data_IF_194848987055
#
_entry.id   IF_194848987055
#
_cell.length_a   1.000
_cell.length_b   1.000
_cell.length_c   1.000
_cell.angle_alpha   90.00
_cell.angle_beta   90.00
_cell.angle_gamma   90.00
#
_symmetry.space_group_name_H-M   'P 1'
#
loop_
_entity.id
_entity.type
_entity.pdbx_description
1 polymer ?
#
# COMPACT_ATOMS: atom_id res chain seq x y z
N UNK A 1 -2.23 1.47 7.95
CA UNK A 1 -1.63 2.28 6.71
C UNK A 1 -2.46 3.82 6.38
N UNK A 2 -3.92 3.74 6.22
CA UNK A 2 -4.54 4.99 6.08
C UNK A 2 -4.35 6.28 6.87
N UNK A 3 -4.14 5.79 8.70
CA UNK A 3 -4.10 6.72 9.35
C UNK A 3 -2.42 7.79 8.79
N UNK A 4 -1.27 6.66 8.80
CA UNK A 4 -0.19 7.01 8.50
C UNK A 4 -0.46 8.16 7.24
N UNK A 5 -1.03 7.53 6.22
CA UNK A 5 -1.36 8.82 4.84
C UNK A 5 -1.80 9.88 5.39
N UNK A 6 -2.61 10.10 5.97
CA UNK A 6 -3.19 10.96 6.39
C UNK A 6 -2.55 12.10 7.13
N UNK A 7 -1.74 11.18 8.29
CA UNK A 7 -0.89 12.00 8.85
C UNK A 7 0.49 12.47 7.81
N UNK A 8 0.53 11.70 6.36
CA UNK A 8 2.09 12.62 5.80
C UNK A 8 1.15 13.90 5.02
N UNK A 9 -0.77 13.91 5.17
CA UNK A 9 -0.79 14.88 4.19
C UNK A 9 -1.26 15.97 4.76
N UNK A 10 -1.32 15.72 5.94
CA UNK A 10 -1.16 17.21 7.51
C UNK A 10 0.16 17.23 7.61
N UNK A 11 0.96 16.57 7.66
CA UNK A 11 1.97 17.14 7.97
C UNK A 11 2.28 17.53 6.01
N UNK A 12 2.38 17.46 5.23
CA UNK A 12 2.25 18.06 3.76
C UNK A 12 1.75 19.42 3.96
N UNK A 13 0.64 19.75 4.73
CA UNK A 13 -0.11 21.07 4.68
C UNK A 13 0.04 22.20 5.81
N UNK A 14 1.22 21.40 6.56
CA UNK A 14 0.88 22.52 7.72
C UNK A 14 2.52 22.77 7.49
N UNK A 15 3.42 22.80 6.70
CA UNK A 15 4.55 23.22 6.34
C UNK A 15 4.99 24.84 6.49
N UNK A 16 4.04 25.78 6.66
CA UNK A 16 4.38 26.82 6.43
C UNK A 16 4.58 27.20 8.34
N UNK A 17 3.73 25.99 9.19
CA UNK A 17 4.38 26.57 10.46
C UNK A 17 6.01 26.17 11.43
N UNK A 18 6.57 25.40 9.86
CA UNK A 18 8.15 25.05 10.24
C UNK A 18 8.64 26.09 10.91
N UNK A 19 8.54 27.65 10.19
CA UNK A 19 9.41 28.87 10.32
C UNK A 19 9.72 29.47 11.78
N UNK A 20 8.79 29.12 13.00
CA UNK A 20 9.06 29.05 13.96
C UNK A 20 10.46 28.08 14.77
N UNK A 21 11.44 28.49 15.01
CA UNK A 21 12.92 27.63 15.89
C UNK A 21 11.57 26.52 16.42
N UNK A 22 10.39 26.73 16.99
CA UNK A 22 10.15 25.49 17.64
C UNK A 22 9.52 24.64 16.72
N UNK A 23 9.07 24.92 15.68
CA UNK A 23 9.39 24.48 14.07
C UNK A 23 9.93 22.85 13.73
N UNK A 24 11.03 23.38 13.97
CA UNK A 24 12.22 22.48 14.30
C UNK A 24 12.14 21.11 15.24
N UNK A 25 11.86 20.99 16.26
CA UNK A 25 11.50 20.10 17.12
C UNK A 25 10.70 19.33 17.14
N UNK A 26 9.72 20.14 16.77
CA UNK A 26 7.81 19.34 16.60
C UNK A 26 8.04 18.57 14.81
N UNK A 27 8.82 18.82 13.50
CA UNK A 27 9.64 17.88 12.38
C UNK A 27 10.51 17.37 13.15
N UNK A 28 11.21 17.19 13.90
CA UNK A 28 11.74 15.97 14.51
C UNK A 28 10.94 15.19 14.93
N UNK A 29 10.16 15.19 16.04
CA UNK A 29 9.49 14.36 16.76
C UNK A 29 7.89 13.67 16.07
N UNK A 30 7.65 14.37 14.85
CA UNK A 30 6.64 13.83 13.84
C UNK A 30 8.02 12.82 12.95
N UNK A 31 8.51 12.89 12.89
CA UNK A 31 9.31 12.07 12.00
C UNK A 31 9.82 10.57 12.80
N UNK A 32 10.51 10.88 14.15
CA UNK A 32 10.45 10.19 14.90
C UNK A 32 9.50 9.03 15.51
N UNK A 33 8.03 9.58 15.19
CA UNK A 33 7.28 8.96 15.86
C UNK A 33 6.51 8.08 14.27
N UNK A 34 6.85 8.95 13.31
CA UNK A 34 6.18 8.30 11.72
C UNK A 34 7.09 7.39 11.44
N UNK A 35 8.43 7.31 11.66
CA UNK A 35 9.60 6.37 11.45
C UNK A 35 9.16 5.00 12.41
N UNK A 36 8.77 5.31 13.77
CA UNK A 36 8.57 3.90 14.58
C UNK A 36 6.79 3.30 14.27
N UNK A 37 6.32 4.29 14.19
CA UNK A 37 5.18 3.43 13.83
C UNK A 37 5.07 2.68 11.92
N UNK A 38 5.66 3.23 11.12
CA UNK A 38 6.24 2.79 10.05
C UNK A 38 7.19 1.63 10.11
N UNK A 39 8.04 1.59 10.66
CA UNK A 39 8.55 0.23 10.92
C UNK A 39 7.90 -0.80 11.65
N UNK A 40 7.40 -0.92 12.68
CA UNK A 40 6.25 -1.35 13.10
C UNK A 40 5.43 -2.13 11.99
N UNK A 41 4.53 -1.67 11.19
CA UNK A 41 3.93 -1.64 10.65
C UNK A 41 4.05 -2.25 9.39
N UNK A 42 5.57 -2.30 9.09
CA UNK A 42 6.18 -2.91 7.84
C UNK A 42 6.68 -4.49 8.44
N UNK A 43 7.21 -4.81 9.76
CA UNK A 43 7.88 -5.81 10.58
C UNK A 43 6.70 -6.83 10.45
N UNK A 44 5.74 -6.08 11.26
CA UNK A 44 4.10 -6.65 11.19
C UNK A 44 3.70 -7.43 9.71
N UNK A 45 3.70 -6.62 8.67
CA UNK A 45 3.12 -7.29 7.24
C UNK A 45 4.34 -8.08 6.90
N UNK A 46 5.97 -7.96 7.00
CA UNK A 46 6.70 -8.77 6.71
C UNK A 46 6.60 -10.13 7.29
N UNK A 47 6.04 -10.32 8.97
CA UNK A 47 5.92 -11.59 8.89
C UNK A 47 4.60 -12.19 9.00
N UNK A 48 3.70 -11.45 8.51
CA UNK A 48 2.69 -11.81 8.18
C UNK A 48 2.37 -12.33 6.86
N UNK A 49 3.01 -11.52 6.11
CA UNK A 49 3.70 -12.06 4.45
C UNK A 49 3.19 -13.57 4.18
N UNK A 50 4.19 -14.63 4.80
CA UNK A 50 4.33 -16.17 4.39
C UNK A 50 2.75 -16.68 4.45
N UNK A 51 2.21 -16.33 5.60
CA UNK A 51 0.72 -16.91 5.73
C UNK A 51 -0.11 -16.49 4.84
N UNK A 52 -0.41 -15.12 4.72
CA UNK A 52 -1.49 -14.84 3.95
C UNK A 52 -0.77 -14.89 2.54
N UNK A 53 0.05 -14.48 2.09
CA UNK A 53 0.80 -15.19 0.65
C UNK A 53 0.18 -16.90 0.36
N UNK A 54 0.57 -17.60 1.54
CA UNK A 54 -0.25 -19.14 1.19
C UNK A 54 -2.19 -19.22 0.75
N UNK A 55 -2.39 -18.51 1.69
CA UNK A 55 -3.75 -18.58 1.94
C UNK A 55 -4.31 -18.09 0.47
N UNK A 56 -4.23 -17.04 -0.03
CA UNK A 56 -4.40 -16.57 -0.62
C UNK A 56 -4.00 -17.13 -2.42
N UNK A 57 -3.35 -18.15 -2.44
CA UNK A 57 -2.67 -19.07 -3.30
C UNK A 57 -3.79 -20.40 -3.38
N UNK A 58 -4.19 -20.40 -2.21
CA UNK A 58 -5.38 -21.33 -2.21
C UNK A 58 -6.88 -20.97 -2.36
N UNK A 59 -6.77 -19.98 -1.78
CA UNK A 59 -7.88 -19.35 -2.36
C UNK A 59 -8.16 -19.36 -4.04
N UNK A 60 -6.99 -18.73 -4.50
CA UNK A 60 -7.23 -18.81 -5.85
C UNK A 60 -7.47 -19.87 -6.41
N UNK A 61 -6.98 -20.87 -6.38
CA UNK A 61 -7.70 -22.11 -6.72
C UNK A 61 -8.21 -22.38 -6.67
N UNK A 62 -8.93 -22.58 -5.53
CA UNK A 62 -10.46 -22.92 -4.96
C UNK A 62 -11.75 -21.88 -5.46
N UNK A 63 -11.49 -20.56 -6.30
CA UNK A 63 -12.65 -19.92 -6.69
C UNK A 63 -12.37 -20.33 -8.01
N UNK A 64 -11.14 -20.69 -8.73
CA UNK A 64 -11.42 -20.82 -9.89
C UNK A 64 -11.80 -22.21 -10.36
N UNK A 65 -11.19 -23.60 -9.65
CA UNK A 65 -12.21 -24.22 -9.40
C UNK A 65 -13.68 -24.35 -9.30
N UNK A 66 -14.47 -23.76 -8.12
CA UNK A 66 -16.02 -23.39 -8.22
C UNK A 66 -16.57 -22.70 -9.26
N UNK A 67 -16.19 -21.58 -10.28
CA UNK A 67 -16.62 -21.02 -11.29
C UNK A 67 -16.93 -22.27 -12.68
N UNK A 68 -15.54 -22.96 -12.65
CA UNK A 68 -15.62 -24.05 -13.35
C UNK A 68 -16.96 -25.08 -13.48
N UNK A 69 -16.56 -25.57 -12.26
CA UNK A 69 -17.75 -26.74 -11.79
C UNK A 69 -19.21 -25.65 -11.70
N UNK A 70 -19.21 -24.33 -11.25
CA UNK A 70 -20.33 -23.90 -11.65
C UNK A 70 -21.04 -23.53 -12.77
N UNK A 71 -20.21 -23.39 -13.90
CA UNK A 71 -20.29 -23.29 -15.26
C UNK A 71 -21.16 -24.30 -15.91
N UNK A 72 -20.43 -25.71 -15.33
CA UNK A 72 -20.26 -27.19 -15.66
C UNK A 72 -21.56 -27.64 -15.88
N UNK A 73 -22.52 -27.20 -14.24
CA UNK A 73 -23.30 -27.65 -13.66
C UNK A 73 -24.66 -26.81 -14.21
N UNK A 74 -24.52 -25.86 -14.37
CA UNK A 74 -25.61 -24.72 -15.08
C UNK A 74 -25.83 -25.47 -16.15
N UNK A 75 -24.56 -25.79 -17.32
CA UNK A 75 -24.42 -25.88 -18.34
C UNK A 75 -25.19 -27.44 -18.82
N UNK A 76 -25.28 -28.23 -17.58
CA UNK A 76 -25.95 -29.77 -17.90
C UNK A 76 -27.74 -29.77 -16.81
N UNK A 77 -28.01 -28.66 -16.76
CA UNK A 77 -29.31 -28.69 -16.06
C UNK A 77 -30.34 -28.13 -17.19
N UNK A 78 -31.27 -28.90 -17.40
CA UNK A 78 -32.47 -28.85 -18.29
C UNK A 78 -33.30 -27.88 -16.98
N UNK A 79 -33.61 -28.09 -16.58
CA UNK A 79 -34.44 -27.19 -15.39
C UNK A 79 -33.90 -26.81 -14.35
N UNK A 80 -34.34 -25.44 -13.88
CA UNK A 80 -33.15 -24.91 -12.53
C UNK A 80 -34.39 -25.35 -11.55
N UNK A 81 -34.04 -26.10 -10.72
CA UNK A 81 -34.97 -26.58 -9.44
C UNK A 81 -34.18 -25.46 -7.91
N UNK A 82 -34.90 -25.21 -7.06
CA UNK A 82 -34.35 -24.38 -5.74
C UNK A 82 -32.92 -24.69 -5.35
N UNK A 83 -32.85 -26.25 -5.31
CA UNK A 83 -31.34 -26.69 -4.79
C UNK A 83 -30.67 -26.35 -5.91
N UNK A 84 -30.58 -26.31 -7.19
CA UNK A 84 -29.80 -26.21 -8.35
C UNK A 84 -29.19 -24.66 -8.06
N UNK A 85 -30.46 -23.79 -8.09
CA UNK A 85 -29.88 -22.18 -7.79
C UNK A 85 -29.32 -21.81 -6.74
N UNK A 86 -29.47 -21.82 -5.47
CA UNK A 86 -28.59 -22.30 -4.34
C UNK A 86 -27.51 -22.67 -4.04
N UNK A 87 -27.11 -23.53 -5.13
CA UNK A 87 -25.58 -24.44 -5.08
C UNK A 87 -24.84 -23.19 -6.56
N UNK A 88 -25.51 -22.95 -7.15
CA UNK A 88 -24.87 -22.34 -8.36
C UNK A 88 -24.35 -20.55 -7.60
N UNK A 89 -25.32 -20.72 -6.69
CA UNK A 89 -25.12 -19.10 -5.90
C UNK A 89 -24.09 -19.18 -4.71
N UNK A 90 -24.40 -20.49 -4.44
CA UNK A 90 -22.81 -20.71 -3.10
C UNK A 90 -21.22 -20.57 -4.04
N UNK A 91 -21.22 -21.15 -5.06
CA UNK A 91 -20.05 -21.52 -5.88
C UNK A 91 -20.11 -19.90 -6.68
N UNK A 92 -20.56 -19.32 -7.10
CA UNK A 92 -20.40 -17.99 -7.58
C UNK A 92 -19.82 -16.87 -6.22
N UNK A 93 -20.66 -16.98 -4.92
CA UNK A 93 -20.29 -16.53 -3.84
C UNK A 93 -18.34 -16.59 -3.74
N UNK A 94 -18.35 -17.65 -3.56
CA UNK A 94 -16.86 -18.34 -3.73
C UNK A 94 -15.91 -18.03 -4.43
N UNK A 95 -16.48 -17.34 -6.11
CA UNK A 95 -15.62 -16.82 -6.95
C UNK A 95 -15.49 -15.34 -6.78
N UNK A 96 -15.98 -14.95 -6.26
CA UNK A 96 -16.21 -13.43 -6.05
C UNK A 96 -15.22 -13.09 -4.63
N UNK A 97 -15.43 -13.94 -3.50
CA UNK A 97 -14.58 -13.57 -2.47
C UNK A 97 -12.57 -13.26 -2.35
N UNK A 98 -12.01 -14.08 -2.96
CA UNK A 98 -10.69 -13.74 -3.49
C UNK A 98 -10.97 -12.41 -4.06
N UNK A 99 -12.00 -12.39 -4.93
CA UNK A 99 -12.17 -11.26 -5.91
C UNK A 99 -11.89 -9.66 -4.85
N UNK A 100 -12.75 -9.98 -4.36
CA UNK A 100 -12.80 -8.98 -2.96
C UNK A 100 -11.64 -9.06 -1.68
N UNK A 101 -11.07 -9.74 -1.73
CA UNK A 101 -9.64 -9.79 -0.62
C UNK A 101 -8.50 -9.06 -1.51
N UNK A 102 -8.31 -9.70 -2.69
CA UNK A 102 -7.03 -8.95 -3.29
C UNK A 102 -7.38 -7.64 -3.96
N UNK A 103 -8.69 -6.92 -3.90
CA UNK A 103 -9.16 -5.72 -4.10
C UNK A 103 -8.72 -4.71 -3.09
N UNK A 104 -8.55 -5.88 -1.67
CA UNK A 104 -8.12 -4.51 -0.49
C UNK A 104 -6.75 -4.91 -0.37
N UNK A 105 -5.98 -6.07 -0.36
CA UNK A 105 -4.96 -6.18 -0.32
C UNK A 105 -3.92 -5.25 -1.08
N UNK A 106 -4.18 -5.16 -2.26
CA UNK A 106 -3.57 -4.16 -3.24
C UNK A 106 -3.60 -2.71 -3.02
N UNK A 107 -4.63 -2.26 -2.11
CA UNK A 107 -4.75 -0.73 -2.01
C UNK A 107 -3.06 -0.93 -0.56
N UNK A 108 -2.66 -1.35 0.02
CA UNK A 108 -1.54 -1.20 0.97
C UNK A 108 -0.26 -0.93 0.42
N UNK A 109 0.06 -1.21 -1.07
CA UNK A 109 1.35 -0.65 -1.65
C UNK A 109 0.88 0.45 -2.34
N UNK A 110 -0.51 0.48 -2.49
CA UNK A 110 -0.98 1.91 -2.96
C UNK A 110 -1.08 3.34 -2.46
N UNK A 111 -1.52 2.74 -1.12
CA UNK A 111 -1.38 4.30 -0.06
C UNK A 111 0.13 4.19 0.16
N UNK A 112 1.43 3.71 0.01
CA UNK A 112 2.65 3.12 0.67
C UNK A 112 3.03 4.59 -0.27
N UNK A 113 3.19 4.04 -1.71
CA UNK A 113 3.36 5.07 -2.68
C UNK A 113 2.93 6.12 -2.43
N UNK A 114 1.46 6.63 -2.62
CA UNK A 114 0.65 7.81 -2.43
C UNK A 114 2.24 8.77 -1.15
N UNK A 115 2.22 7.73 -0.19
CA UNK A 115 2.30 8.32 1.58
C UNK A 115 3.82 8.46 0.94
N UNK A 116 4.67 8.25 0.87
CA UNK A 116 6.34 8.61 -0.01
C UNK A 116 6.24 10.15 -0.88
N UNK A 117 4.92 9.94 -1.83
CA UNK A 117 4.84 11.35 -2.50
C UNK A 117 5.15 12.28 -1.85
N UNK A 118 4.13 12.34 -0.62
CA UNK A 118 3.55 13.55 0.17
C UNK A 118 4.65 13.74 1.04
N UNK A 119 5.71 12.68 1.32
CA UNK A 119 6.60 13.05 1.98
C UNK A 119 7.43 13.60 1.64
N UNK A 120 8.17 13.14 0.25
CA UNK A 120 8.90 13.68 -0.50
C UNK A 120 8.47 14.87 -1.23
N UNK A 121 7.74 15.69 -1.32
CA UNK A 121 7.08 16.57 -1.71
C UNK A 121 7.09 17.65 -0.08
N UNK A 122 6.94 16.92 0.98
CA UNK A 122 6.97 17.96 1.69
C UNK A 122 8.48 17.94 2.42
N UNK A 123 9.01 17.00 1.80
CA UNK A 123 11.05 17.04 2.40
C UNK A 123 11.80 18.22 1.38
N UNK A 124 11.16 18.28 0.48
CA UNK A 124 11.57 19.32 -1.17
C UNK A 124 11.17 20.32 -0.64
N UNK A 125 9.83 20.48 -0.32
CA UNK A 125 9.47 22.02 0.42
C UNK A 125 10.31 22.50 1.67
N UNK A 126 10.57 21.69 2.45
CA UNK A 126 11.09 22.01 3.64
C UNK A 126 12.73 22.73 3.21
N UNK A 127 13.71 21.93 2.30
CA UNK A 127 14.79 21.81 2.37
C UNK A 127 14.80 23.03 1.58
N UNK A 128 14.21 23.37 0.18
CA UNK A 128 14.14 24.94 -0.20
C UNK A 128 13.63 26.13 0.52
N UNK A 129 12.56 26.13 1.11
CA UNK A 129 12.58 26.78 2.20
C UNK A 129 14.08 27.50 2.84
N UNK A 130 14.30 25.99 3.75
CA UNK A 130 15.56 26.00 4.81
C UNK A 130 16.62 27.03 3.75
N UNK A 131 17.69 26.95 1.89
CA UNK A 131 17.70 27.07 1.32
C UNK A 131 17.41 28.87 1.46
N UNK A 132 16.11 29.28 1.04
CA UNK A 132 15.96 30.19 0.78
C UNK A 132 16.34 31.67 2.19
N UNK A 133 15.82 30.30 2.94
CA UNK A 133 15.90 31.77 4.57
C UNK A 133 17.79 31.73 4.97
N UNK A 134 18.32 30.69 4.38
CA UNK A 134 19.92 30.68 4.61
C UNK A 134 20.56 31.69 4.11
N UNK A 135 20.36 32.44 2.31
CA UNK A 135 20.93 33.25 2.12
C UNK A 135 21.59 34.63 2.59
N UNK A 136 20.29 34.62 3.77
CA UNK A 136 20.26 35.90 4.88
C UNK A 136 21.50 35.80 6.20
N UNK A 137 21.36 34.40 6.26
CA UNK A 137 21.89 34.38 7.57
C UNK A 137 22.76 33.23 7.92
N UNK A 138 24.14 33.31 6.33
CA UNK A 138 25.05 31.93 6.70
C UNK A 138 26.29 32.54 7.65
N UNK A 139 26.40 33.37 7.91
CA UNK A 139 27.39 33.61 8.59
C UNK A 139 27.58 33.21 10.23
N UNK A 140 26.49 32.74 10.86
CA UNK A 140 26.35 32.78 12.61
C UNK A 140 26.34 31.67 12.77
N UNK A 141 26.12 30.40 12.39
CA UNK A 141 25.90 29.09 13.07
C UNK A 141 26.25 27.66 12.69
N UNK A 142 27.87 27.46 11.95
CA UNK A 142 28.31 26.12 11.21
C UNK A 142 27.61 25.06 11.89
N UNK A 143 27.96 24.85 13.41
CA UNK A 143 27.17 23.78 14.10
C UNK A 143 25.65 23.42 14.11
N UNK A 144 24.42 24.69 13.61
CA UNK A 144 23.67 24.06 13.80
C UNK A 144 22.75 23.75 12.34
N UNK A 145 23.71 24.00 11.60
CA UNK A 145 23.39 24.10 10.19
C UNK A 145 24.19 22.44 9.75
N UNK A 146 25.27 22.13 10.37
CA UNK A 146 25.52 20.44 9.97
C UNK A 146 24.10 19.60 11.10
N UNK A 147 23.62 19.46 12.13
CA UNK A 147 22.60 18.99 12.49
C UNK A 147 21.44 19.18 11.94
N UNK A 148 21.26 20.14 11.19
CA UNK A 148 19.91 19.78 10.50
C UNK A 148 20.38 19.36 8.92
N UNK A 149 21.27 19.41 8.38
CA UNK A 149 21.89 18.36 7.13
C UNK A 149 21.81 17.30 7.39
N UNK A 150 22.40 16.86 8.69
CA UNK A 150 22.23 15.25 8.70
C UNK A 150 21.03 14.87 9.29
N UNK A 151 19.78 15.40 9.90
CA UNK A 151 18.51 14.90 9.72
C UNK A 151 17.73 15.20 8.53
N UNK A 152 17.93 16.15 7.78
CA UNK A 152 17.43 16.16 6.10
C UNK A 152 17.95 14.90 5.62
N UNK A 153 19.59 14.34 5.88
CA UNK A 153 19.17 13.07 5.06
C UNK A 153 19.14 11.95 5.66
N UNK A 154 18.53 12.05 6.56
CA UNK A 154 18.35 10.80 7.53
C UNK A 154 16.60 10.78 6.97
N UNK A 155 16.39 11.33 7.05
CA UNK A 155 14.65 11.51 6.12
C UNK A 155 14.64 10.54 4.80
N UNK A 156 15.24 11.74 3.84
CA UNK A 156 15.48 11.56 2.92
C UNK A 156 15.68 9.97 2.27
N UNK A 157 16.79 9.57 2.89
CA UNK A 157 17.31 8.20 3.07
C UNK A 157 15.76 7.57 3.33
N UNK A 158 15.63 7.70 4.47
CA UNK A 158 14.42 6.81 4.64
C UNK A 158 13.43 6.81 4.06
N UNK A 159 13.06 8.01 3.06
CA UNK A 159 11.75 8.12 1.92
C UNK A 159 12.20 7.43 1.03
N UNK A 160 14.08 7.22 0.35
CA UNK A 160 14.21 6.45 -0.26
C UNK A 160 14.21 4.77 0.32
N UNK A 161 14.58 4.31 0.67
CA UNK A 161 13.95 2.79 1.39
C UNK A 161 13.14 2.42 1.41
N UNK A 162 11.92 3.55 1.91
CA UNK A 162 10.31 3.55 1.68
C UNK A 162 9.80 3.51 0.40
N UNK A 163 10.41 3.99 -0.54
CA UNK A 163 10.28 4.10 -2.25
C UNK A 163 10.25 2.33 -2.60
N UNK A 164 11.64 1.66 -2.25
CA UNK A 164 12.13 0.84 -2.96
C UNK A 164 11.58 -0.59 -2.06
N UNK A 165 11.13 -0.32 -0.99
CA UNK A 165 10.55 -1.55 -0.06
C UNK A 165 9.46 -2.35 -0.90
N UNK A 166 9.36 -3.50 -0.94
CA UNK A 166 7.94 -4.22 -1.24
C UNK A 166 7.43 -4.35 -0.05
N UNK A 167 6.53 -2.83 0.27
CA UNK A 167 5.24 -2.63 1.47
C UNK A 167 4.27 -3.05 0.77
N UNK A 168 4.09 -4.37 1.01
CA UNK A 168 2.56 -5.27 0.65
C UNK A 168 2.47 -6.66 0.94
N UNK A 169 2.03 -7.66 -0.01
CA UNK A 169 2.09 -8.78 0.47
C UNK A 169 1.52 -9.53 -0.98
N UNK A 170 2.48 -10.58 -1.26
CA UNK A 170 2.79 -11.68 -2.47
C UNK A 170 1.41 -12.75 -2.43
N UNK A 171 1.43 -13.40 -3.10
CA UNK A 171 0.47 -14.25 -3.69
C UNK A 171 1.45 -15.47 -3.73
N UNK A 172 1.70 -16.47 -2.76
CA UNK A 172 3.25 -17.33 -3.40
C UNK A 172 3.89 -16.72 -3.22
N UNK A 173 4.93 -17.57 -4.11
CA UNK A 173 6.39 -17.05 -5.14
C UNK A 173 5.85 -16.86 -6.12
N UNK A 174 4.70 -16.19 -6.99
CA UNK A 174 4.23 -16.11 -7.90
C UNK A 174 4.18 -14.46 -8.65
N UNK A 175 3.55 -14.02 -7.20
CA UNK A 175 3.77 -12.15 -7.84
C UNK A 175 3.55 -11.88 -6.54
N UNK A 176 3.52 -9.93 -6.63
CA UNK A 176 3.91 -9.09 -5.53
C UNK A 176 2.22 -8.72 -6.24
N UNK A 177 1.20 -8.49 -5.24
CA UNK A 177 -0.43 -8.07 -5.04
C UNK A 177 -0.36 -6.33 -5.47
N UNK A 178 -0.42 -5.69 -6.34
CA UNK A 178 -0.23 -4.36 -7.05
C UNK A 178 -1.60 -4.23 -7.36
N UNK A 179 -2.18 -3.35 -7.78
CA UNK A 179 -3.24 -2.77 -8.43
C UNK A 179 -3.48 -3.04 -9.67
N UNK A 180 -2.13 -3.00 -10.29
CA UNK A 180 -2.17 -3.45 -12.25
C UNK A 180 -2.39 -5.01 -11.80
N UNK A 181 -1.68 -5.99 -10.92
CA UNK A 181 -1.87 -7.51 -11.21
C UNK A 181 -3.25 -7.05 -10.83
N UNK A 182 -3.95 -6.99 -9.95
CA UNK A 182 -5.42 -7.27 -9.65
C UNK A 182 -5.75 -7.19 -10.93
N UNK A 183 -6.13 -5.76 -11.33
CA UNK A 183 -6.49 -5.94 -12.91
C UNK A 183 -6.62 -7.05 -13.81
N UNK A 184 -4.91 -7.34 -14.09
CA UNK A 184 -4.70 -8.06 -14.96
C UNK A 184 -5.12 -9.88 -14.44
N UNK A 185 -5.05 -9.93 -13.13
CA UNK A 185 -5.84 -10.83 -12.72
C UNK A 185 -7.59 -11.47 -12.85
N UNK A 186 -8.53 -10.35 -12.72
CA UNK A 186 -9.81 -10.01 -13.31
C UNK A 186 -10.11 -9.89 -14.67
N UNK A 187 -9.13 -9.52 -15.04
CA UNK A 187 -9.07 -9.95 -17.00
C UNK A 187 -8.98 -11.25 -17.24
N UNK A 188 -8.09 -12.07 -16.69
CA UNK A 188 -7.45 -13.43 -17.21
C UNK A 188 -9.00 -14.20 -16.48
N UNK A 189 -9.69 -14.08 -15.55
CA UNK A 189 -11.12 -14.51 -14.90
C UNK A 189 -11.81 -14.43 -15.90
N UNK A 190 -12.15 -13.11 -16.21
CA UNK A 190 -12.97 -12.97 -17.69
C UNK A 190 -13.00 -13.89 -18.36
N UNK A 191 -11.36 -14.03 -18.66
CA UNK A 191 -11.34 -14.89 -20.54
C UNK A 191 -11.50 -15.86 -19.34
N UNK A 192 -11.23 -16.92 -18.34
CA UNK A 192 -11.28 -18.22 -18.15
C UNK A 192 -12.95 -18.07 -18.32
N UNK A 193 -13.90 -17.34 -18.16
CA UNK A 193 -15.55 -17.54 -17.69
C UNK A 193 -15.71 -17.59 -19.19
N UNK A 194 -15.40 -17.25 -20.19
CA UNK A 194 -15.62 -16.72 -21.59
C UNK A 194 -14.80 -18.29 -22.44
N UNK A 195 -14.30 -18.77 -21.96
CA UNK A 195 -13.61 -20.06 -22.92
C UNK A 195 -14.25 -21.68 -22.33
N UNK A 196 -15.28 -21.13 -20.98
CA UNK A 196 -16.10 -22.22 -20.37
C UNK A 196 -17.30 -22.46 -20.76
N UNK A 197 -18.31 -21.18 -21.06
CA UNK A 197 -19.45 -21.21 -21.68
C UNK A 197 -19.22 -21.04 -22.88
#
# INVERSE_FOLDING_TARGET
MKHLLMKSISASNSYHLIIKQNGINKTRLFWNKFHNEYLKLFTETIRFNPTLSFLLFILDIISKGAIIVAILFYSRQTHLNLFSTTSIMIMLMTFFYPIILYSRVSRLPTCNQLCTKYLLNWLARTQWLILKQNDRKILINKKSYQKISRYSFKSNLFIQIMNNNRFGFTCGHLFFITKFKYIQLLLLNINLIIKFY
#
